data_IF_919024690457
#
_entry.id   IF_919024690457
#
_cell.length_a   1.000
_cell.length_b   1.000
_cell.length_c   1.000
_cell.angle_alpha   90.00
_cell.angle_beta   90.00
_cell.angle_gamma   90.00
#
_symmetry.space_group_name_H-M   'P 1'
#
loop_
_entity.id
_entity.type
_entity.pdbx_description
1 polymer ?
#
# COMPACT_ATOMS: atom_id res chain seq x y z
N UNK A 1 0.56 27.43 1.55
CA UNK A 1 1.33 26.18 1.53
C UNK A 1 2.76 26.45 1.98
N UNK A 2 3.38 26.23 2.94
CA UNK A 2 4.65 26.40 3.83
C UNK A 2 5.76 26.20 2.47
N UNK A 3 6.82 27.03 1.67
CA UNK A 3 7.57 27.17 0.75
C UNK A 3 8.38 25.31 1.51
N UNK A 4 8.47 24.23 0.21
CA UNK A 4 9.30 23.15 0.50
C UNK A 4 10.51 23.27 -0.02
N UNK A 5 11.38 23.52 1.30
CA UNK A 5 12.69 23.89 0.36
C UNK A 5 13.16 22.85 -0.86
N UNK A 6 12.99 23.25 -1.66
CA UNK A 6 13.16 22.04 -3.09
C UNK A 6 14.87 22.54 -3.72
N UNK A 7 15.78 21.39 -3.97
CA UNK A 7 16.83 21.45 -4.82
C UNK A 7 16.74 20.71 -5.74
N UNK A 8 18.00 20.16 -6.72
CA UNK A 8 18.11 19.18 -7.46
C UNK A 8 19.19 19.72 -8.36
N UNK A 9 19.92 18.46 -8.92
CA UNK A 9 21.30 18.41 -9.82
C UNK A 9 20.73 17.46 -11.14
N UNK A 10 21.18 17.65 -12.15
CA UNK A 10 21.36 16.81 -13.35
C UNK A 10 22.79 16.74 -13.84
N UNK A 11 22.72 15.43 -14.24
CA UNK A 11 23.87 14.83 -15.18
C UNK A 11 23.38 14.90 -16.58
N UNK A 12 23.77 15.54 -17.23
CA UNK A 12 23.49 15.91 -18.59
C UNK A 12 25.31 15.06 -19.48
N UNK A 13 26.50 14.72 -18.80
CA UNK A 13 27.15 14.78 -19.94
C UNK A 13 27.79 12.79 -19.74
N UNK A 14 26.09 12.33 -19.77
CA UNK A 14 26.36 11.15 -20.03
C UNK A 14 25.29 10.49 -20.95
N UNK A 15 25.24 10.23 -21.89
CA UNK A 15 24.42 9.26 -22.87
C UNK A 15 23.94 8.42 -22.31
N UNK A 16 22.46 8.75 -22.24
CA UNK A 16 21.65 7.89 -21.71
C UNK A 16 20.24 7.34 -22.59
N UNK A 17 20.03 6.22 -22.86
CA UNK A 17 19.33 5.61 -23.37
C UNK A 17 17.15 5.91 -23.05
N UNK A 18 17.31 6.33 -22.04
CA UNK A 18 16.14 6.45 -20.93
C UNK A 18 16.21 7.67 -19.31
N UNK A 19 15.59 8.55 -19.80
CA UNK A 19 15.50 9.39 -18.14
C UNK A 19 15.26 8.76 -16.71
N UNK A 20 16.26 8.83 -15.78
CA UNK A 20 16.12 8.71 -15.12
C UNK A 20 15.93 9.99 -13.64
N UNK A 21 15.10 9.58 -12.88
CA UNK A 21 14.71 10.57 -11.71
C UNK A 21 14.98 9.83 -10.09
N UNK A 22 15.87 9.94 -9.40
CA UNK A 22 15.74 10.57 -7.95
C UNK A 22 14.97 11.14 -7.28
N UNK A 23 14.18 10.79 -6.75
CA UNK A 23 13.32 11.41 -5.33
C UNK A 23 14.04 11.32 -4.33
N UNK A 24 14.57 12.37 -3.29
CA UNK A 24 14.55 12.07 -1.81
C UNK A 24 13.39 13.30 -1.27
N UNK A 25 12.52 12.51 -0.70
CA UNK A 25 11.67 13.43 0.42
C UNK A 25 12.02 13.42 1.96
N UNK A 26 12.57 13.75 2.33
CA UNK A 26 12.67 14.13 4.07
C UNK A 26 11.11 14.73 4.33
N UNK A 27 11.00 13.84 5.70
CA UNK A 27 9.29 14.16 6.52
C UNK A 27 9.70 14.12 8.15
N UNK A 28 9.67 14.97 9.04
CA UNK A 28 9.58 14.83 10.46
C UNK A 28 8.51 14.31 10.96
N UNK A 29 7.89 13.27 11.22
CA UNK A 29 7.09 12.15 12.04
C UNK A 29 6.84 12.61 13.49
N UNK A 30 6.16 12.88 14.15
CA UNK A 30 6.13 12.61 15.72
C UNK A 30 6.30 11.25 16.23
N UNK A 31 6.72 10.74 17.06
CA UNK A 31 6.83 9.30 17.30
C UNK A 31 5.29 8.55 17.93
N UNK A 32 4.40 9.76 18.41
CA UNK A 32 2.91 8.91 18.02
C UNK A 32 1.79 9.06 16.84
N UNK A 33 2.92 9.44 15.70
CA UNK A 33 2.26 9.46 14.15
C UNK A 33 2.79 8.26 13.67
N UNK A 34 3.78 7.12 14.16
CA UNK A 34 4.49 6.30 13.61
C UNK A 34 3.22 5.26 13.97
N UNK A 35 2.61 4.36 13.00
CA UNK A 35 1.16 3.93 12.90
C UNK A 35 1.45 2.64 14.13
N UNK A 36 2.37 2.57 14.89
CA UNK A 36 2.08 1.33 15.83
C UNK A 36 1.14 1.24 16.74
N UNK A 37 -0.07 1.53 16.49
CA UNK A 37 -1.22 1.30 17.22
C UNK A 37 -0.85 -0.22 17.73
N UNK A 38 -0.92 -0.23 19.36
CA UNK A 38 -1.11 -1.92 19.55
C UNK A 38 -2.04 -2.09 19.23
N UNK A 39 -2.70 -2.55 18.43
CA UNK A 39 -3.99 -2.96 18.24
C UNK A 39 -3.72 -4.64 18.85
N UNK A 40 -4.70 -4.58 19.76
CA UNK A 40 -5.32 -6.15 20.23
C UNK A 40 -6.39 -6.78 19.44
N UNK A 41 -5.98 -8.33 19.23
CA UNK A 41 -7.60 -8.59 18.20
C UNK A 41 -7.02 -9.04 16.66
N UNK A 42 -8.19 -9.35 16.05
CA UNK A 42 -8.08 -9.58 14.60
C UNK A 42 -8.22 -7.91 13.65
N UNK A 43 -7.08 -8.01 12.83
CA UNK A 43 -6.94 -7.01 12.01
C UNK A 43 -7.61 -7.80 10.33
N UNK A 44 -8.01 -7.44 9.64
CA UNK A 44 -8.99 -7.43 8.18
C UNK A 44 -7.96 -6.85 7.08
N UNK A 45 -7.48 -7.97 6.23
CA UNK A 45 -6.13 -7.54 5.11
C UNK A 45 -7.31 -7.10 3.91
N UNK A 46 -7.33 -6.04 2.70
CA UNK A 46 -7.93 -5.93 1.94
C UNK A 46 -6.90 -5.39 0.74
N UNK A 47 -6.88 -5.75 -0.30
CA UNK A 47 -6.24 -5.21 -1.76
C UNK A 47 -7.41 -3.85 -2.09
N UNK A 48 -6.22 -2.99 -2.55
CA UNK A 48 -7.15 -2.13 -3.41
C UNK A 48 -6.26 -2.04 -5.03
N UNK A 49 -7.19 -2.31 -5.64
CA UNK A 49 -6.46 -2.33 -6.94
C UNK A 49 -5.93 -3.71 -7.58
N UNK A 50 -5.13 -3.77 -8.81
CA UNK A 50 -4.55 -5.08 -8.69
C UNK A 50 -3.16 -4.24 -9.33
N UNK A 51 -2.53 -5.71 -9.37
CA UNK A 51 -0.96 -5.96 -9.73
C UNK A 51 -0.53 -5.72 -11.48
N UNK A 52 -0.40 -4.53 -11.77
CA UNK A 52 -0.01 -4.04 -13.38
C UNK A 52 1.27 -3.81 -13.27
N UNK A 53 2.41 -4.13 -14.47
CA UNK A 53 3.52 -4.08 -14.94
C UNK A 53 4.26 -3.58 -16.00
N UNK A 54 4.84 -2.99 -16.42
CA UNK A 54 5.56 -2.47 -17.65
C UNK A 54 3.73 -1.70 -18.63
N UNK A 55 3.76 -2.36 -19.67
CA UNK A 55 2.76 -1.64 -20.58
C UNK A 55 1.43 -1.91 -19.84
N UNK A 56 1.07 -3.00 -19.17
CA UNK A 56 0.00 -2.97 -18.40
C UNK A 56 -0.77 -1.31 -17.29
N UNK A 57 0.65 -1.05 -16.93
CA UNK A 57 0.16 -0.13 -16.07
C UNK A 57 -0.12 1.32 -16.76
N UNK A 58 0.26 1.45 -18.72
CA UNK A 58 -0.09 2.35 -19.02
C UNK A 58 -1.43 2.16 -19.96
N UNK A 59 -1.92 0.82 -20.05
CA UNK A 59 -3.41 0.28 -20.25
C UNK A 59 -3.99 0.84 -19.55
N UNK A 60 -4.37 0.89 -18.34
CA UNK A 60 -4.69 0.83 -16.89
C UNK A 60 -4.47 2.02 -16.36
N UNK A 61 -3.94 3.15 -16.80
CA UNK A 61 -3.98 4.64 -16.29
C UNK A 61 -5.11 5.50 -16.04
N UNK A 62 -6.11 5.08 -16.63
CA UNK A 62 -7.33 5.31 -16.37
C UNK A 62 -8.36 4.46 -15.14
N UNK A 63 -7.87 3.84 -14.88
CA UNK A 63 -8.35 2.78 -13.97
C UNK A 63 -7.68 2.36 -12.45
N UNK A 64 -6.35 2.41 -13.02
CA UNK A 64 -5.72 2.72 -11.63
C UNK A 64 -6.39 3.90 -10.64
N UNK A 65 -6.20 3.54 -8.85
CA UNK A 65 -6.97 4.56 -8.31
C UNK A 65 -6.36 6.19 -8.27
N UNK A 66 -7.14 6.92 -7.60
CA UNK A 66 -6.26 7.98 -8.01
C UNK A 66 -5.70 8.03 -6.64
N UNK A 67 -4.85 9.23 -6.26
CA UNK A 67 -3.86 9.81 -4.58
C UNK A 67 -5.26 9.77 -3.82
N UNK A 68 -5.61 10.62 -4.33
CA UNK A 68 -7.36 11.38 -3.13
C UNK A 68 -8.07 9.83 -2.87
N UNK A 69 -8.52 8.89 -3.30
CA UNK A 69 -8.82 7.54 -2.45
C UNK A 69 -7.86 7.09 -1.45
N UNK A 70 -6.65 6.76 -1.67
CA UNK A 70 -5.78 6.60 -0.37
C UNK A 70 -5.61 7.53 0.89
N UNK A 71 -5.96 8.71 0.18
CA UNK A 71 -5.53 9.84 1.57
C UNK A 71 -7.04 9.79 2.22
N UNK A 72 -8.47 9.02 1.17
CA UNK A 72 -9.75 9.03 2.03
C UNK A 72 -9.79 7.93 3.13
N UNK A 73 -8.97 6.93 2.33
CA UNK A 73 -8.65 5.30 2.88
C UNK A 73 -7.88 5.42 4.37
N UNK A 74 -6.89 6.36 4.12
CA UNK A 74 -5.68 6.24 4.92
C UNK A 74 -6.72 7.63 6.33
N UNK A 75 -7.46 8.23 6.09
CA UNK A 75 -8.08 9.14 7.35
C UNK A 75 -9.18 8.13 7.75
N UNK A 76 -9.85 7.17 7.58
CA UNK A 76 -10.85 5.94 8.26
C UNK A 76 -10.19 5.94 9.38
N UNK A 77 -10.83 5.85 10.46
CA UNK A 77 -10.96 5.56 11.87
C UNK A 77 -10.60 3.67 12.08
N UNK A 78 -10.79 3.34 10.58
CA UNK A 78 -11.17 1.52 10.92
C UNK A 78 -9.97 1.06 10.12
N UNK A 79 -9.03 2.30 9.73
CA UNK A 79 -7.47 1.65 9.40
C UNK A 79 -6.30 1.58 10.15
N UNK A 80 -5.69 0.67 10.02
CA UNK A 80 -4.57 0.64 11.69
C UNK A 80 -3.67 0.51 10.68
N UNK A 81 -3.21 0.12 9.49
CA UNK A 81 -2.10 0.27 8.81
C UNK A 81 -2.14 0.00 6.74
N UNK A 82 -1.47 0.39 6.12
CA UNK A 82 -1.27 0.57 5.03
C UNK A 82 0.22 0.23 4.00
N UNK A 83 0.38 -0.08 3.50
CA UNK A 83 1.56 -0.84 2.61
C UNK A 83 1.28 -0.65 1.17
N UNK A 84 1.87 0.46 0.17
CA UNK A 84 2.25 -0.32 -0.68
C UNK A 84 2.90 -1.48 -1.54
N UNK A 85 2.48 -2.18 -2.58
CA UNK A 85 2.85 -2.71 -3.32
C UNK A 85 4.45 -2.41 -3.96
N UNK A 86 5.23 -3.33 -4.31
CA UNK A 86 6.46 -3.16 -4.92
C UNK A 86 6.72 -4.42 -5.98
N UNK A 87 7.95 -4.32 -5.88
CA UNK A 87 8.50 -5.72 -6.90
C UNK A 87 8.09 -6.78 -6.42
N UNK A 88 8.27 -6.97 -5.16
CA UNK A 88 8.31 -8.53 -4.94
C UNK A 88 7.10 -8.73 -4.55
N UNK A 89 5.77 -8.09 -4.70
CA UNK A 89 4.32 -8.85 -4.71
C UNK A 89 3.93 -8.80 -3.84
N UNK A 90 2.21 -8.68 -3.71
CA UNK A 90 1.18 -8.62 -2.61
C UNK A 90 1.81 -9.92 -1.48
N UNK A 91 2.25 -10.83 -1.93
CA UNK A 91 2.30 -11.82 -0.58
C UNK A 91 3.42 -11.33 -0.03
N UNK A 92 4.69 -11.09 -0.15
CA UNK A 92 5.52 -10.50 0.44
C UNK A 92 5.04 -9.11 1.02
N UNK A 93 4.36 -8.27 0.63
CA UNK A 93 3.97 -6.93 1.59
C UNK A 93 2.84 -7.63 2.65
N UNK A 94 2.35 -8.41 2.45
CA UNK A 94 1.15 -9.02 3.47
C UNK A 94 1.99 -9.62 4.77
N UNK A 95 3.23 -10.47 4.40
CA UNK A 95 4.11 -10.97 5.16
C UNK A 95 4.73 -9.59 6.27
N UNK A 96 5.03 -8.74 5.52
CA UNK A 96 5.52 -7.31 6.05
C UNK A 96 4.60 -6.80 6.95
N UNK A 97 3.64 -6.35 6.58
CA UNK A 97 2.22 -6.35 7.90
C UNK A 97 2.12 -6.86 8.89
N UNK A 98 2.33 -8.64 8.61
CA UNK A 98 1.91 -9.40 9.57
C UNK A 98 3.04 -9.07 10.43
N UNK A 99 4.64 -9.00 9.95
CA UNK A 99 5.69 -8.92 11.17
C UNK A 99 5.68 -7.58 12.06
N UNK A 100 5.36 -6.45 11.50
CA UNK A 100 4.97 -5.54 11.39
C UNK A 100 3.84 -5.14 13.33
N UNK A 101 2.93 -6.13 12.93
CA UNK A 101 2.15 -6.42 13.89
C UNK A 101 2.21 -7.51 14.90
N UNK A 102 3.08 -8.39 14.70
CA UNK A 102 3.35 -9.57 15.54
C UNK A 102 2.23 -10.67 15.25
N UNK A 103 1.59 -10.91 14.21
CA UNK A 103 0.55 -11.43 13.68
C UNK A 103 0.64 -12.25 12.99
N UNK A 104 -0.51 -13.71 13.17
CA UNK A 104 -0.22 -15.09 12.55
C UNK A 104 -1.51 -14.78 11.03
N UNK A 105 -0.63 -14.86 10.02
CA UNK A 105 -1.88 -14.73 8.87
C UNK A 105 -2.70 -15.74 8.74
N UNK A 106 -4.03 -15.84 8.19
CA UNK A 106 -5.13 -16.41 7.95
C UNK A 106 -5.13 -16.35 6.28
N UNK A 107 -5.47 -17.09 5.53
CA UNK A 107 -5.71 -16.65 4.48
C UNK A 107 -7.09 -16.83 4.45
N UNK A 108 -7.78 -15.67 3.38
CA UNK A 108 -9.26 -15.72 2.56
C UNK A 108 -9.27 -16.09 1.48
N UNK A 109 -8.06 -15.30 0.61
CA UNK A 109 -7.96 -16.14 -0.86
C UNK A 109 -6.63 -16.84 -0.37
N UNK A 110 -6.82 -17.40 -2.02
CA UNK A 110 -5.07 -17.75 -2.00
C UNK A 110 -3.99 -16.71 -2.78
N UNK A 111 -3.37 -16.78 -1.76
CA UNK A 111 -1.73 -15.85 -1.77
C UNK A 111 -0.47 -16.68 -2.62
N UNK A 112 -0.85 -17.81 -2.79
CA UNK A 112 -0.01 -18.70 -3.54
C UNK A 112 -0.17 -18.20 -5.27
N UNK A 113 -1.10 -17.47 -5.50
CA UNK A 113 -1.46 -17.22 -7.12
C UNK A 113 -0.15 -16.60 -7.99
N UNK A 114 -0.17 -16.50 -8.90
CA UNK A 114 0.68 -15.79 -9.71
C UNK A 114 0.62 -14.60 -10.05
N UNK A 115 -0.21 -13.73 -9.81
CA UNK A 115 -0.67 -12.46 -9.74
C UNK A 115 -0.20 -11.38 -8.12
N UNK A 116 -0.33 -12.61 -7.03
CA UNK A 116 -0.13 -11.81 -5.91
C UNK A 116 1.55 -12.14 -5.71
N UNK A 117 2.30 -12.82 -6.42
CA UNK A 117 3.91 -13.11 -6.12
C UNK A 117 4.38 -11.95 -7.44
N UNK A 118 3.95 -11.80 -8.40
CA UNK A 118 4.36 -10.67 -9.72
C UNK A 118 4.39 -9.24 -8.59
N UNK A 119 5.33 -8.59 -9.60
CA UNK A 119 5.98 -6.85 -9.18
C UNK A 119 4.70 -6.39 -9.25
N UNK A 120 4.59 -5.14 -8.74
CA UNK A 120 3.04 -4.31 -8.60
C UNK A 120 3.97 -2.73 -8.91
N UNK A 121 3.73 -2.51 -9.90
CA UNK A 121 3.50 -0.81 -10.67
C UNK A 121 3.22 0.38 -9.96
N UNK A 122 3.88 1.10 -10.13
CA UNK A 122 3.74 2.61 -9.07
C UNK A 122 2.45 2.94 -9.01
N UNK A 123 1.63 2.82 -7.08
CA UNK A 123 0.67 2.95 -7.25
C UNK A 123 -0.94 1.82 -7.67
N UNK A 124 -0.48 0.57 -8.19
CA UNK A 124 -1.36 -0.14 -8.92
C UNK A 124 -2.11 -0.46 -7.88
N UNK A 125 -1.01 -1.19 -6.51
CA UNK A 125 -1.71 -2.08 -5.40
C UNK A 125 -1.39 -0.86 -4.51
N UNK A 126 -2.36 -1.61 -3.33
CA UNK A 126 -2.01 -0.51 -1.60
C UNK A 126 -2.84 -2.22 -1.13
N UNK A 127 -1.80 -2.66 0.15
CA UNK A 127 -2.82 -3.22 1.15
C UNK A 127 -2.72 -2.39 2.07
N UNK A 128 -4.16 -2.52 3.02
CA UNK A 128 -4.66 -2.12 3.99
C UNK A 128 -5.63 -2.66 5.15
N UNK A 129 -4.71 -2.46 6.26
CA UNK A 129 -5.35 -4.05 7.33
C UNK A 129 -6.50 -2.90 8.29
N UNK A 130 -7.19 -3.26 8.64
CA UNK A 130 -8.92 -2.31 9.25
C UNK A 130 -8.89 -2.93 10.62
N UNK A 131 -9.56 -2.96 11.71
CA UNK A 131 -9.96 -3.42 12.41
C UNK A 131 -11.63 -3.86 12.13
N UNK A 132 -11.42 -5.73 12.60
CA UNK A 132 -12.81 -6.13 12.33
C UNK A 132 -14.26 -5.62 12.85
N UNK A 133 -13.72 -5.38 13.83
CA UNK A 133 -15.20 -5.06 14.57
C UNK A 133 -15.57 -3.57 13.57
N UNK A 134 -15.02 -3.21 12.53
CA UNK A 134 -15.61 -2.39 11.71
C UNK A 134 -15.86 -2.28 10.23
N UNK A 135 -16.16 -3.70 9.91
CA UNK A 135 -15.91 -4.23 9.24
C UNK A 135 -17.12 -3.81 7.62
N UNK A 136 -18.04 -3.47 8.16
CA UNK A 136 -19.07 -3.70 8.13
C UNK A 136 -19.14 -2.03 7.54
N UNK A 137 -18.52 -1.13 8.10
CA UNK A 137 -18.75 0.10 7.65
C UNK A 137 -18.16 0.65 6.38
N UNK A 138 -16.60 -0.09 6.55
CA UNK A 138 -15.46 0.04 5.77
C UNK A 138 -15.91 -0.44 4.38
N UNK A 139 -16.52 -1.75 4.37
CA UNK A 139 -16.64 -2.01 3.30
C UNK A 139 -18.23 -1.27 2.05
N UNK A 140 -18.52 -0.19 3.16
CA UNK A 140 -19.88 0.24 2.71
C UNK A 140 -19.39 1.81 2.03
N UNK A 141 -17.88 2.13 2.64
CA UNK A 141 -17.65 3.22 2.36
C UNK A 141 -16.42 2.85 1.19
N UNK A 142 -15.68 1.75 1.02
CA UNK A 142 -15.06 1.37 -0.09
C UNK A 142 -15.36 -0.07 -0.55
N UNK A 143 -16.38 -0.17 -1.41
CA UNK A 143 -16.81 -0.93 -2.31
C UNK A 143 -15.67 -1.61 -3.17
N UNK A 144 -14.93 -0.88 -3.21
CA UNK A 144 -14.07 -1.96 -4.20
C UNK A 144 -12.51 -2.86 -3.89
N UNK A 145 -12.90 -2.81 -2.67
CA UNK A 145 -11.65 -3.56 -2.09
C UNK A 145 -11.70 -5.02 -1.68
N UNK A 146 -10.51 -5.81 -2.42
CA UNK A 146 -10.68 -7.51 -1.93
C UNK A 146 -10.39 -7.38 -0.70
N UNK A 147 -10.86 -8.74 -0.65
CA UNK A 147 -10.67 -8.61 1.41
C UNK A 147 -9.59 -9.93 1.28
N UNK A 148 -8.21 -10.36 1.65
CA UNK A 148 -7.41 -11.28 1.34
C UNK A 148 -7.15 -12.05 2.44
N UNK A 149 -6.81 -11.60 3.68
CA UNK A 149 -6.64 -12.23 4.81
C UNK A 149 -6.84 -12.04 6.11
N UNK A 150 -6.92 -12.39 7.02
CA UNK A 150 -7.09 -11.80 8.21
C UNK A 150 -5.84 -12.00 9.27
N UNK A 151 -5.33 -11.30 10.17
CA UNK A 151 -4.12 -11.53 11.12
C UNK A 151 -4.79 -11.24 12.13
N UNK A 152 -4.09 -12.25 12.62
CA UNK A 152 -4.03 -12.63 14.27
C UNK A 152 -3.23 -12.29 15.46
N UNK A 153 -3.16 -10.41 15.94
CA UNK A 153 -2.08 -10.39 16.74
C UNK A 153 -2.26 -11.05 17.99
N UNK A 154 -1.18 -11.53 18.70
CA UNK A 154 -1.25 -12.37 20.01
C UNK A 154 -0.85 -11.55 20.96
#
# INVERSE_FOLDING_TARGET
>A
MADIPLNGSTEDNMPTKTTSVGVTVIGKAHQTNAATTKVTGTLLVYQLGKPYVGEEVKKHLATIFSYDVVCKIRRNRAVVDMLPVGSRGVRYEMVQMAETHRAKIEEIADLGTADKNQSAGPATVVLVAIIESKQKQFEQAFPKMTLLAKLRVS
#
